data_IF_229918215680
#
_entry.id   IF_229918215680
#
_cell.length_a   1.000
_cell.length_b   1.000
_cell.length_c   1.000
_cell.angle_alpha   90.00
_cell.angle_beta   90.00
_cell.angle_gamma   90.00
#
_symmetry.space_group_name_H-M   'P 1'
#
loop_
_entity.id
_entity.type
_entity.pdbx_description
1 polymer ?
#
# COMPACT_ATOMS: atom_id res chain seq x y z
N UNK A 1 -5.36 -16.83 24.49
CA UNK A 1 -4.82 -16.92 22.90
C UNK A 1 -5.09 -14.78 22.66
N UNK A 2 -3.60 -14.60 21.93
CA UNK A 2 -3.24 -12.94 22.18
C UNK A 2 -3.91 -13.09 20.32
N UNK A 3 -4.94 -11.87 20.44
CA UNK A 3 -5.67 -11.59 18.54
C UNK A 3 -4.85 -11.19 18.26
N UNK A 4 -3.40 -11.32 17.31
CA UNK A 4 -2.11 -11.01 16.58
C UNK A 4 -3.55 -9.56 16.16
N UNK A 5 -2.88 -8.74 16.05
CA UNK A 5 -3.74 -7.35 15.46
C UNK A 5 -3.21 -7.32 13.56
N UNK A 6 -4.07 -7.93 12.92
CA UNK A 6 -3.66 -7.62 11.79
C UNK A 6 -4.11 -6.44 10.89
N UNK A 7 -3.04 -5.82 10.81
CA UNK A 7 -3.62 -4.93 9.96
C UNK A 7 -3.48 -5.33 7.97
N UNK A 8 -4.39 -4.26 7.57
CA UNK A 8 -4.44 -4.90 5.69
C UNK A 8 -4.79 -3.49 5.19
N UNK A 9 -4.43 -3.31 3.69
CA UNK A 9 -5.04 -2.27 3.45
C UNK A 9 -5.67 -3.27 2.45
N UNK A 10 -7.14 -2.32 1.76
CA UNK A 10 -8.14 -2.22 0.91
C UNK A 10 -8.03 -1.60 0.20
N UNK A 11 -8.49 -1.86 -1.31
CA UNK A 11 -8.29 -0.93 -2.74
C UNK A 11 -9.62 -0.82 -2.52
N UNK A 12 -10.66 -0.06 -2.64
CA UNK A 12 -12.04 0.31 -2.66
C UNK A 12 -12.76 0.64 -4.01
N UNK A 13 -11.92 0.94 -4.78
CA UNK A 13 -12.03 1.21 -6.01
C UNK A 13 -11.61 0.57 -7.30
N UNK A 14 -11.66 0.27 -8.57
CA UNK A 14 -10.81 0.03 -9.57
C UNK A 14 -10.64 -1.70 -9.67
N UNK A 15 -9.92 -2.02 -10.79
CA UNK A 15 -9.92 -3.26 -11.00
C UNK A 15 -9.42 -4.66 -9.75
N UNK A 16 -8.56 -3.80 -8.96
CA UNK A 16 -8.48 -4.42 -7.85
C UNK A 16 -9.00 -4.42 -6.29
N UNK A 17 -10.54 -3.86 -6.54
CA UNK A 17 -11.94 -3.39 -5.40
C UNK A 17 -11.44 -4.87 -4.82
N UNK A 18 -11.71 -4.75 -3.20
CA UNK A 18 -12.16 -5.47 -2.49
C UNK A 18 -11.11 -6.47 -2.01
N UNK A 19 -9.57 -6.07 -2.60
CA UNK A 19 -8.72 -7.10 -2.22
C UNK A 19 -8.12 -6.45 -0.65
N UNK A 20 -7.61 -7.54 0.07
CA UNK A 20 -6.94 -7.03 1.07
C UNK A 20 -5.36 -7.60 1.05
N UNK A 21 -4.50 -6.51 1.31
CA UNK A 21 -3.32 -6.84 1.54
C UNK A 21 -2.71 -6.84 2.95
N UNK A 22 -1.99 -7.66 3.28
CA UNK A 22 -1.70 -7.69 4.74
C UNK A 22 -0.43 -6.81 5.06
N UNK A 23 -0.77 -6.24 5.96
CA UNK A 23 0.79 -5.30 6.17
C UNK A 23 1.68 -5.52 7.73
N UNK A 24 2.74 -5.48 6.92
CA UNK A 24 3.43 -6.14 8.16
C UNK A 24 4.41 -4.96 9.04
N UNK A 25 4.74 -4.58 10.22
CA UNK A 25 5.40 -3.91 11.33
C UNK A 25 7.08 -3.39 10.64
N UNK A 26 7.47 -4.87 10.54
CA UNK A 26 8.60 -5.17 9.48
C UNK A 26 9.11 -4.54 8.37
N UNK A 27 7.74 -4.36 7.49
CA UNK A 27 8.48 -4.16 6.29
C UNK A 27 7.76 -2.85 5.17
N UNK A 28 8.37 -2.30 4.77
CA UNK A 28 7.72 -1.42 3.73
C UNK A 28 6.68 -1.92 2.72
N UNK A 29 5.77 -1.53 2.62
CA UNK A 29 4.91 -1.77 1.35
C UNK A 29 4.68 -0.40 0.26
N UNK A 30 5.00 -0.71 -0.63
CA UNK A 30 5.05 -0.29 -1.86
C UNK A 30 3.75 -0.03 -2.68
N UNK A 31 3.46 0.59 -3.19
CA UNK A 31 2.31 1.11 -3.90
C UNK A 31 2.92 1.54 -4.94
N UNK A 32 2.07 1.18 -6.75
CA UNK A 32 2.31 2.16 -7.53
C UNK A 32 1.60 0.88 -9.04
N UNK A 33 1.47 1.67 -10.36
CA UNK A 33 1.05 0.74 -11.07
C UNK A 33 2.05 -0.40 -11.92
N UNK A 34 3.96 -0.14 -11.29
CA UNK A 34 4.99 -1.41 -11.71
C UNK A 34 4.53 -1.86 -11.44
N UNK A 35 4.90 -3.04 -12.02
CA UNK A 35 4.32 -4.28 -11.17
C UNK A 35 5.69 -5.39 -10.78
N UNK A 36 6.56 -4.20 -10.67
CA UNK A 36 7.87 -4.49 -9.00
C UNK A 36 7.38 -4.53 -7.55
N UNK A 37 6.24 -3.53 -7.96
CA UNK A 37 5.11 -3.10 -6.22
C UNK A 37 4.83 -4.09 -5.77
N UNK A 38 4.52 -4.17 -4.44
CA UNK A 38 4.26 -5.05 -3.42
C UNK A 38 2.66 -5.21 -4.11
N UNK A 39 1.81 -4.24 -4.15
CA UNK A 39 0.72 -3.62 -4.23
C UNK A 39 0.73 -3.23 -5.49
N UNK A 40 -0.36 -3.93 -6.58
CA UNK A 40 -0.01 -3.21 -8.11
C UNK A 40 -0.95 -2.52 -8.18
N UNK A 41 -1.38 -1.25 -8.38
CA UNK A 41 -2.43 -0.62 -9.25
C UNK A 41 -2.82 -0.23 -10.20
N UNK A 42 -3.45 -0.51 -11.24
CA UNK A 42 -3.20 -0.89 -12.80
C UNK A 42 -4.06 0.00 -13.27
N UNK A 43 -3.75 1.60 -12.85
CA UNK A 43 -4.46 2.21 -13.18
C UNK A 43 -3.18 3.25 -13.81
N UNK A 44 -3.80 4.19 -14.87
CA UNK A 44 -2.78 4.64 -15.85
C UNK A 44 -2.81 5.95 -15.17
N UNK A 45 -3.25 6.82 -14.17
CA UNK A 45 -3.44 8.05 -13.06
C UNK A 45 -2.57 7.29 -12.08
N UNK A 46 -1.78 6.13 -12.00
CA UNK A 46 -1.33 6.22 -10.65
C UNK A 46 0.34 6.14 -10.71
N UNK A 47 1.03 6.31 -10.65
CA UNK A 47 2.83 6.94 -10.81
C UNK A 47 3.07 5.27 -10.43
N UNK A 48 4.27 4.98 -11.46
CA UNK A 48 5.30 3.63 -11.37
C UNK A 48 5.73 3.43 -9.99
N UNK A 49 6.40 4.39 -9.34
CA UNK A 49 6.47 3.90 -7.79
C UNK A 49 4.99 5.32 -6.97
N UNK A 50 4.30 5.30 -6.35
CA UNK A 50 3.69 6.11 -6.34
C UNK A 50 3.67 6.79 -5.05
N UNK A 51 3.53 5.36 -4.03
CA UNK A 51 3.32 5.90 -2.64
C UNK A 51 3.73 4.66 -1.91
N UNK A 52 4.71 4.67 0.01
CA UNK A 52 4.73 3.04 0.23
C UNK A 52 4.19 3.36 1.20
N UNK A 53 3.90 2.26 2.38
CA UNK A 53 3.32 2.03 3.62
C UNK A 53 4.55 1.67 4.48
N UNK A 54 4.38 1.91 5.64
CA UNK A 54 5.34 1.17 6.93
C UNK A 54 4.90 2.27 8.19
N UNK A 55 5.57 1.31 9.17
CA UNK A 55 4.95 1.00 10.59
C UNK A 55 5.89 2.07 11.59
N UNK A 56 5.48 2.78 12.35
CA UNK A 56 7.02 3.79 13.02
C UNK A 56 6.19 3.55 14.55
N UNK A 57 7.39 4.31 15.62
CA UNK A 57 6.73 4.16 16.86
C UNK A 57 5.54 4.22 17.13
N UNK A 58 4.73 5.54 16.17
CA UNK A 58 3.91 5.82 16.93
C UNK A 58 2.59 5.25 15.79
N UNK A 59 3.10 4.39 14.89
CA UNK A 59 1.94 3.76 13.55
C UNK A 59 1.89 3.75 12.51
N UNK A 60 1.52 3.58 11.62
CA UNK A 60 1.28 3.39 10.15
C UNK A 60 1.54 4.74 9.63
N UNK A 61 2.01 4.88 8.76
CA UNK A 61 2.42 6.02 7.85
C UNK A 61 2.26 5.87 6.50
N UNK A 62 2.15 6.71 5.24
CA UNK A 62 2.11 6.18 4.05
C UNK A 62 3.10 8.06 3.50
N UNK A 63 3.59 7.56 2.89
CA UNK A 63 4.77 8.73 2.14
C UNK A 63 4.70 8.43 0.58
N UNK A 64 4.07 9.72 0.28
CA UNK A 64 4.28 10.12 -1.20
C UNK A 64 5.43 10.17 -1.55
N UNK A 65 5.78 9.16 -3.34
CA UNK A 65 7.11 9.18 -3.85
C UNK A 65 7.39 10.27 -4.72
N UNK A 66 6.81 11.13 -4.91
CA UNK A 66 6.85 11.89 -5.55
C UNK A 66 5.92 11.73 -6.89
N UNK A 67 4.66 11.24 -6.58
CA UNK A 67 3.62 11.00 -7.57
C UNK A 67 3.33 12.01 -8.28
N UNK A 68 3.07 11.61 -9.72
CA UNK A 68 2.45 12.62 -10.47
C UNK A 68 0.50 13.47 -10.58
N UNK A 69 -0.17 12.38 -9.53
CA UNK A 69 -1.34 12.72 -9.47
C UNK A 69 -1.64 13.18 -8.16
N UNK A 70 -0.82 12.85 -7.26
CA UNK A 70 -0.91 12.93 -5.68
C UNK A 70 -1.36 11.64 -5.47
#
# INVERSE_FOLDING_TARGET
MNAESSFFLIVSEGVASEQRFPLHPDQITDIGRAGTNRVVLRDDICSRNHCEIFHISTGWMLRDRASRNG
#
